data_IF_172129071508
#
_entry.id   IF_172129071508
#
_cell.length_a   1.000
_cell.length_b   1.000
_cell.length_c   1.000
_cell.angle_alpha   90.00
_cell.angle_beta   90.00
_cell.angle_gamma   90.00
#
_symmetry.space_group_name_H-M   'P 1'
#
loop_
_entity.id
_entity.type
_entity.pdbx_description
1 polymer ?
#
# COMPACT_ATOMS: atom_id res chain seq x y z
N UNK A 1 23.09 16.96 3.12
CA UNK A 1 21.93 15.95 3.42
C UNK A 1 21.43 14.78 2.74
N UNK A 2 21.24 13.70 2.86
CA UNK A 2 21.18 12.55 2.55
C UNK A 2 19.87 12.91 1.48
N UNK A 3 20.09 12.14 0.32
CA UNK A 3 18.93 12.05 -0.81
C UNK A 3 18.76 10.31 -0.59
N UNK A 4 16.96 10.41 -0.04
CA UNK A 4 15.95 8.84 0.08
C UNK A 4 15.53 9.20 -1.12
N UNK A 5 15.24 8.23 -1.98
CA UNK A 5 14.13 8.07 -3.43
C UNK A 5 13.00 6.94 -2.96
N UNK A 6 11.94 7.81 -2.56
CA UNK A 6 11.37 6.42 -2.37
C UNK A 6 10.14 6.02 -3.60
N UNK A 7 10.22 5.03 -3.88
CA UNK A 7 10.17 4.45 -5.53
C UNK A 7 8.59 4.38 -5.15
N UNK A 8 7.52 5.30 -5.56
CA UNK A 8 6.25 5.32 -5.88
C UNK A 8 5.88 6.45 -6.74
N UNK A 9 4.71 6.26 -7.52
CA UNK A 9 3.88 7.20 -8.53
C UNK A 9 2.68 7.49 -7.88
N UNK A 10 2.96 7.26 -6.29
CA UNK A 10 1.32 7.74 -5.61
C UNK A 10 1.73 8.70 -4.46
N UNK A 11 1.17 9.94 -5.20
CA UNK A 11 0.89 11.51 -3.86
C UNK A 11 1.08 11.33 -2.29
N UNK A 12 -0.32 9.91 -2.36
CA UNK A 12 -0.49 10.20 -0.81
C UNK A 12 0.40 9.40 0.28
N UNK A 13 0.80 8.92 -0.74
CA UNK A 13 2.23 7.90 -0.71
C UNK A 13 3.43 8.41 0.20
N UNK A 14 3.55 9.53 -0.77
CA UNK A 14 4.57 10.62 -0.74
C UNK A 14 4.59 11.27 0.39
N UNK A 15 3.38 12.00 0.59
CA UNK A 15 2.92 12.91 1.66
C UNK A 15 2.95 12.31 3.15
N UNK A 16 2.53 10.89 3.39
CA UNK A 16 2.65 10.04 4.07
C UNK A 16 4.19 9.63 4.71
N UNK A 17 5.37 9.27 4.00
CA UNK A 17 6.59 9.12 4.18
C UNK A 17 7.32 10.35 4.66
N UNK A 18 7.25 11.69 3.58
CA UNK A 18 7.56 13.05 3.88
C UNK A 18 7.43 13.25 5.57
N UNK A 19 5.91 12.74 5.69
CA UNK A 19 5.58 13.18 7.22
C UNK A 19 6.39 12.26 8.42
N UNK A 20 6.29 11.45 8.42
CA UNK A 20 7.13 10.02 8.77
C UNK A 20 8.58 10.58 9.32
N UNK A 21 9.05 11.06 8.19
CA UNK A 21 10.77 11.17 8.07
C UNK A 21 10.80 12.72 8.07
N UNK A 22 10.14 13.54 8.38
CA UNK A 22 10.36 14.93 8.51
C UNK A 22 11.48 15.28 9.86
N UNK A 23 11.29 14.47 10.70
CA UNK A 23 12.51 14.71 11.47
C UNK A 23 14.10 14.01 11.19
N UNK A 24 14.16 13.66 10.24
CA UNK A 24 15.51 13.30 9.39
C UNK A 24 16.04 14.13 8.38
N UNK A 25 17.65 14.14 8.90
CA UNK A 25 18.06 15.04 7.68
C UNK A 25 18.10 14.56 6.58
N UNK A 26 17.24 14.13 5.90
CA UNK A 26 17.39 13.47 4.36
C UNK A 26 16.28 14.40 3.42
N UNK A 27 16.52 14.42 2.21
CA UNK A 27 15.47 14.76 1.31
C UNK A 27 15.01 13.88 0.53
N UNK A 28 13.68 13.58 0.42
CA UNK A 28 12.71 12.83 0.14
C UNK A 28 12.24 13.17 -0.88
N UNK A 29 12.29 11.85 -2.33
CA UNK A 29 12.45 12.36 -3.51
C UNK A 29 11.50 11.36 -3.97
N UNK A 30 9.99 12.01 -5.30
CA UNK A 30 9.96 10.68 -5.57
C UNK A 30 10.98 10.44 -6.95
N UNK A 31 10.37 8.84 -7.63
CA UNK A 31 10.61 8.89 -9.08
C UNK A 31 10.31 10.48 -9.84
N UNK A 32 9.38 10.73 -10.01
CA UNK A 32 9.69 12.19 -11.10
C UNK A 32 10.23 13.45 -10.38
N UNK A 33 10.21 13.46 -8.82
CA UNK A 33 11.54 14.31 -8.85
C UNK A 33 12.75 14.53 -8.87
N UNK A 34 13.61 12.85 -9.20
CA UNK A 34 14.75 12.28 -9.25
C UNK A 34 14.84 11.91 -10.76
N UNK A 35 13.60 12.29 -11.69
CA UNK A 35 13.67 12.17 -13.28
C UNK A 35 14.15 10.87 -14.02
N UNK A 36 13.39 10.15 -12.67
CA UNK A 36 13.78 8.74 -13.41
C UNK A 36 12.04 7.69 -14.04
N UNK A 37 12.23 7.52 -14.90
CA UNK A 37 11.56 6.77 -15.54
C UNK A 37 11.66 5.42 -15.19
N UNK A 38 10.77 4.40 -14.84
CA UNK A 38 11.48 3.01 -14.69
C UNK A 38 9.98 2.30 -14.00
N UNK A 39 10.66 0.65 -15.40
CA UNK A 39 9.12 -0.02 -15.29
C UNK A 39 9.28 -0.93 -14.79
N UNK A 40 9.49 -1.24 -13.74
CA UNK A 40 10.09 -2.61 -12.71
C UNK A 40 8.89 -3.54 -12.62
N UNK A 41 9.40 -4.63 -13.28
CA UNK A 41 8.24 -5.83 -13.20
C UNK A 41 8.80 -6.04 -11.79
N UNK A 42 7.02 -6.67 -11.08
CA UNK A 42 7.24 -7.17 -9.81
C UNK A 42 6.45 -8.48 -10.20
N UNK A 43 7.25 -9.29 -10.02
CA UNK A 43 6.61 -10.93 -10.53
C UNK A 43 7.10 -11.44 -8.66
N UNK A 44 7.40 -10.82 -7.76
CA UNK A 44 7.61 -11.38 -6.47
C UNK A 44 6.46 -12.59 -5.78
N UNK A 45 6.36 -13.30 -5.21
CA UNK A 45 5.53 -13.82 -4.36
C UNK A 45 4.56 -13.78 -3.39
N UNK A 46 5.64 -12.87 -2.67
CA UNK A 46 5.04 -11.74 -1.58
C UNK A 46 5.16 -10.53 -1.38
N UNK A 47 4.41 -9.73 -0.86
CA UNK A 47 4.60 -8.52 -0.87
C UNK A 47 6.14 -7.63 -0.18
N UNK A 48 7.04 -8.51 0.55
CA UNK A 48 8.11 -8.26 0.73
C UNK A 48 8.92 -8.45 -0.40
N UNK A 49 8.66 -9.42 -0.96
CA UNK A 49 9.68 -9.70 -2.36
C UNK A 49 9.56 -8.53 -3.60
N UNK A 50 8.31 -8.44 -3.65
CA UNK A 50 7.64 -6.96 -4.71
C UNK A 50 8.24 -5.92 -4.31
N UNK A 51 8.45 -5.23 -3.01
CA UNK A 51 9.07 -4.41 -2.51
C UNK A 51 10.52 -4.06 -2.71
N UNK A 52 11.23 -5.67 -2.23
CA UNK A 52 12.74 -5.06 -2.62
C UNK A 52 12.59 -5.72 -3.80
N UNK A 53 12.59 -5.99 -4.97
CA UNK A 53 13.00 -6.20 -6.43
C UNK A 53 13.00 -4.60 -7.03
N UNK A 54 11.68 -3.96 -6.49
CA UNK A 54 11.68 -2.40 -6.91
C UNK A 54 12.79 -1.47 -5.94
N UNK A 55 13.06 -1.17 -5.07
CA UNK A 55 13.96 -1.06 -4.27
C UNK A 55 15.39 -1.05 -5.01
N UNK A 56 15.76 -2.56 -5.22
CA UNK A 56 16.72 -2.78 -6.12
C UNK A 56 17.02 -2.11 -7.04
N UNK A 57 16.28 -2.49 -7.83
CA UNK A 57 16.01 -1.64 -9.52
C UNK A 57 16.21 -0.17 -9.41
N UNK A 58 16.01 0.04 -8.81
CA UNK A 58 16.02 1.98 -8.92
C UNK A 58 17.23 2.01 -7.73
N UNK A 59 17.78 1.40 -7.01
CA UNK A 59 19.13 1.63 -6.32
C UNK A 59 19.97 1.59 -7.14
N UNK A 60 20.16 0.53 -7.94
CA UNK A 60 21.00 0.02 -8.73
C UNK A 60 21.33 1.06 -9.74
N UNK A 61 20.09 1.78 -10.38
CA UNK A 61 20.05 3.15 -11.66
C UNK A 61 20.61 4.21 -10.90
N UNK A 62 20.24 4.32 -9.46
CA UNK A 62 20.80 5.86 -9.23
C UNK A 62 21.77 5.91 -8.30
N UNK A 63 22.52 4.74 -7.69
CA UNK A 63 23.10 5.05 -6.31
C UNK A 63 22.55 5.43 -5.46
N UNK A 64 21.52 5.88 -5.01
CA UNK A 64 21.26 6.47 -4.11
C UNK A 64 20.09 5.33 -2.99
N UNK A 65 20.61 5.57 -1.72
CA UNK A 65 19.48 5.04 -0.63
C UNK A 65 17.72 5.39 -1.66
N UNK A 66 17.30 3.88 -1.65
CA UNK A 66 15.76 3.93 -2.53
C UNK A 66 15.14 3.25 -1.29
N UNK A 67 13.56 3.76 -0.82
CA UNK A 67 12.53 3.20 0.00
C UNK A 67 11.75 2.36 -1.23
N UNK A 68 11.00 1.57 -1.30
CA UNK A 68 9.84 0.82 -1.76
C UNK A 68 8.92 0.26 -1.47
N UNK A 69 7.56 0.48 -1.86
CA UNK A 69 6.76 -0.38 -1.15
C UNK A 69 5.77 -1.46 -2.08
N UNK A 70 5.05 -2.22 -1.39
CA UNK A 70 4.30 -3.06 -1.98
C UNK A 70 3.28 -3.08 -0.75
N UNK A 71 2.30 -2.39 -1.00
CA UNK A 71 0.78 -2.56 -0.54
C UNK A 71 0.08 -3.41 -1.02
N UNK A 72 -1.41 -3.90 -0.12
CA UNK A 72 -2.52 -4.84 -0.43
C UNK A 72 -3.56 -4.80 0.13
N UNK A 73 -4.61 -5.64 -0.46
CA UNK A 73 -5.84 -5.58 0.70
C UNK A 73 -5.79 -7.28 0.58
N UNK A 74 -6.03 -8.13 1.44
CA UNK A 74 -6.12 -9.40 1.74
C UNK A 74 -7.43 -10.09 2.42
N UNK A 75 -8.27 -10.65 1.64
CA UNK A 75 -9.26 -10.93 2.40
C UNK A 75 -9.90 -12.49 2.88
N UNK A 76 -9.78 -12.75 4.14
CA UNK A 76 -9.50 -14.14 4.22
C UNK A 76 -10.90 -14.82 3.92
N UNK A 77 -12.05 -14.80 3.59
CA UNK A 77 -12.61 -15.87 3.13
C UNK A 77 -12.52 -15.89 1.34
N UNK A 78 -11.79 -15.05 0.98
CA UNK A 78 -10.62 -14.69 -0.23
C UNK A 78 -10.13 -15.72 -1.02
N UNK A 79 -9.95 -16.68 0.42
CA UNK A 79 -8.37 -16.61 0.08
C UNK A 79 -6.90 -16.04 0.20
N UNK A 80 -6.65 -14.53 0.73
CA UNK A 80 -6.26 -13.40 0.50
C UNK A 80 -5.99 -12.76 -0.68
N UNK A 81 -7.00 -13.31 -1.20
CA UNK A 81 -7.02 -12.33 -2.87
C UNK A 81 -7.96 -10.63 -2.24
N UNK A 82 -7.27 -10.07 -3.06
CA UNK A 82 -6.38 -9.64 -4.29
C UNK A 82 -5.51 -10.11 -3.98
N UNK A 83 -4.69 -9.87 -2.70
CA UNK A 83 -3.33 -9.86 -2.31
C UNK A 83 -2.92 -9.13 -2.58
N UNK A 84 -1.33 -9.63 -3.47
CA UNK A 84 -0.61 -9.04 -4.11
C UNK A 84 -0.87 -8.48 -5.27
N UNK A 85 -1.74 -8.94 -6.13
CA UNK A 85 -2.69 -8.32 -7.37
C UNK A 85 -3.48 -7.15 -6.74
N UNK A 86 -3.32 -6.35 -5.66
CA UNK A 86 -4.41 -5.64 -4.99
C UNK A 86 -4.79 -4.63 -6.29
N UNK A 87 -3.47 -4.08 -6.70
CA UNK A 87 -3.93 -2.83 -7.43
C UNK A 87 -4.10 -3.46 -9.27
N UNK A 88 -3.85 -4.62 -9.24
CA UNK A 88 -4.23 -4.86 -11.02
C UNK A 88 -5.35 -6.04 -10.77
N UNK A 89 -5.73 -5.89 -10.17
CA UNK A 89 -7.36 -6.79 -9.28
C UNK A 89 -8.23 -6.10 -10.42
N UNK A 90 -8.61 -7.06 -11.36
CA UNK A 90 -10.12 -7.04 -12.34
C UNK A 90 -9.65 -6.02 -13.45
N UNK A 91 -7.80 -6.12 -13.46
CA UNK A 91 -7.47 -5.12 -14.49
C UNK A 91 -6.91 -4.18 -13.96
N UNK A 92 -5.48 -3.41 -14.68
CA UNK A 92 -4.87 -2.43 -13.86
C UNK A 92 -5.87 -1.12 -13.79
N UNK A 93 -6.37 -1.23 -15.52
CA UNK A 93 -7.22 0.18 -15.40
C UNK A 93 -8.81 0.38 -15.23
N UNK A 94 -9.18 -0.98 -14.53
CA UNK A 94 -10.15 -0.95 -13.80
C UNK A 94 -10.31 0.15 -12.46
N UNK A 95 -11.49 0.96 -12.22
CA UNK A 95 -11.48 1.62 -11.48
C UNK A 95 -11.70 1.17 -10.23
N UNK A 96 -11.54 1.69 -8.73
CA UNK A 96 -11.88 0.97 -7.64
C UNK A 96 -13.16 0.99 -7.24
N UNK A 97 -14.29 1.68 -7.73
CA UNK A 97 -15.72 1.31 -7.57
C UNK A 97 -15.84 0.41 -7.59
N UNK A 98 -15.74 -0.24 -9.32
CA UNK A 98 -16.01 -1.60 -9.39
C UNK A 98 -15.01 -2.70 -8.54
N UNK A 99 -13.97 -2.80 -8.61
CA UNK A 99 -13.09 -3.37 -7.83
C UNK A 99 -14.10 -3.81 -6.31
N UNK A 100 -14.24 -2.69 -5.29
CA UNK A 100 -15.13 -2.50 -4.20
C UNK A 100 -16.38 -3.58 -4.69
N UNK A 101 -16.98 -3.26 -5.61
CA UNK A 101 -18.40 -3.49 -5.68
C UNK A 101 -18.03 -5.10 -5.80
N UNK A 102 -17.05 -5.65 -6.31
CA UNK A 102 -17.06 -7.00 -6.90
C UNK A 102 -16.47 -7.75 -5.60
N UNK A 103 -15.79 -7.21 -4.57
CA UNK A 103 -15.31 -7.69 -3.46
C UNK A 103 -16.67 -8.07 -2.84
N UNK A 104 -17.61 -6.89 -2.46
CA UNK A 104 -18.82 -7.21 -1.75
C UNK A 104 -20.05 -7.59 -1.98
N UNK A 105 -19.75 -8.26 -3.35
CA UNK A 105 -20.34 -9.38 -4.17
C UNK A 105 -20.20 -10.68 -4.10
N UNK A 106 -19.05 -10.64 -3.76
CA UNK A 106 -17.96 -12.22 -3.39
C UNK A 106 -18.08 -12.55 -2.19
N UNK A 107 -18.53 -11.39 -1.28
CA UNK A 107 -19.14 -11.53 -0.02
C UNK A 107 -20.61 -11.84 0.62
N UNK A 108 -20.98 -11.43 -0.52
CA UNK A 108 -23.07 -11.66 -0.20
C UNK A 108 -22.94 -12.75 0.39
N UNK A 109 -24.02 -12.48 1.91
CA UNK A 109 -24.26 -13.73 2.76
C UNK A 109 -23.03 -14.49 3.57
N UNK A 110 -21.89 -13.75 3.50
CA UNK A 110 -20.83 -13.80 4.28
C UNK A 110 -21.49 -13.33 5.46
N UNK A 111 -21.43 -13.79 6.78
CA UNK A 111 -21.67 -13.14 8.27
C UNK A 111 -20.07 -12.74 8.76
N UNK A 112 -20.44 -11.21 9.42
CA UNK A 112 -19.23 -10.68 9.96
C UNK A 112 -17.71 -11.04 10.46
N UNK A 113 -17.95 -12.17 11.56
CA UNK A 113 -16.97 -13.02 11.60
C UNK A 113 -16.02 -13.88 10.46
N UNK A 114 -16.35 -13.95 9.73
CA UNK A 114 -15.87 -14.36 8.28
C UNK A 114 -15.39 -13.38 7.25
N UNK A 115 -15.69 -11.90 7.66
CA UNK A 115 -15.00 -11.09 6.79
C UNK A 115 -14.06 -10.64 7.03
N UNK A 116 -13.16 -11.33 7.99
CA UNK A 116 -12.04 -10.73 8.38
C UNK A 116 -11.15 -10.16 6.82
N UNK A 117 -9.95 -9.07 7.07
CA UNK A 117 -9.49 -8.83 6.10
C UNK A 117 -8.33 -8.06 7.02
N UNK A 118 -7.36 -7.72 6.16
CA UNK A 118 -6.13 -6.88 6.00
C UNK A 118 -5.43 -5.74 5.32
N UNK A 119 -5.03 -4.76 5.22
CA UNK A 119 -4.01 -4.39 4.73
C UNK A 119 -3.14 -4.33 5.11
N UNK A 120 -2.02 -5.04 4.41
CA UNK A 120 -0.45 -5.36 4.27
C UNK A 120 0.35 -4.06 3.47
N UNK A 121 1.15 -3.83 4.58
CA UNK A 121 2.61 -2.87 3.63
C UNK A 121 3.54 -3.47 3.80
N UNK A 122 4.46 -3.87 2.74
CA UNK A 122 5.56 -4.45 3.00
C UNK A 122 6.33 -2.84 2.57
N UNK A 123 7.56 -2.61 2.89
CA UNK A 123 8.65 -1.78 3.25
C UNK A 123 10.06 -2.21 2.51
N UNK A 124 10.70 -2.08 2.00
CA UNK A 124 12.21 -2.14 1.97
C UNK A 124 12.85 -0.73 1.46
N UNK A 125 14.01 -0.89 1.66
CA UNK A 125 15.39 -0.19 1.80
C UNK A 125 16.17 -0.96 1.16
N UNK A 126 16.67 -0.48 0.23
CA UNK A 126 17.71 -0.72 -0.63
C UNK A 126 19.30 0.22 -0.62
N UNK A 127 20.52 -0.32 -0.16
CA UNK A 127 21.69 0.79 -0.06
C UNK A 127 22.90 0.66 -1.26
N UNK A 128 23.10 1.54 -1.49
CA UNK A 128 24.39 1.70 -2.33
C UNK A 128 25.41 0.44 -2.27
N UNK A 129 25.27 -0.30 -1.20
CA UNK A 129 26.35 -0.87 -0.76
C UNK A 129 26.00 -2.59 -0.79
N UNK A 130 24.58 -2.32 -1.18
CA UNK A 130 23.78 -4.03 -2.02
C UNK A 130 22.87 -4.35 -0.26
N UNK A 131 23.25 -3.99 0.65
CA UNK A 131 22.46 -3.70 2.27
C UNK A 131 20.65 -3.98 1.52
N UNK A 132 19.57 -4.26 2.54
CA UNK A 132 18.33 -4.70 1.89
C UNK A 132 17.82 -5.13 3.29
N UNK A 133 16.54 -4.59 3.44
CA UNK A 133 16.05 -4.49 4.95
C UNK A 133 14.99 -4.46 4.63
N UNK A 134 13.65 -5.16 5.16
CA UNK A 134 12.61 -4.74 5.20
C UNK A 134 11.49 -5.00 6.31
N UNK A 135 10.49 -4.11 6.22
CA UNK A 135 9.75 -4.33 7.11
C UNK A 135 8.68 -4.89 6.35
N UNK A 136 6.97 -5.14 7.19
CA UNK A 136 5.68 -5.58 6.99
C UNK A 136 4.79 -5.36 8.28
N UNK A 137 4.31 -4.61 8.07
CA UNK A 137 3.21 -4.06 8.90
C UNK A 137 1.47 -4.12 8.80
N UNK A 138 0.73 -4.41 8.97
CA UNK A 138 -0.45 -4.52 8.59
C UNK A 138 -1.71 -4.49 9.64
N UNK A 139 -2.73 -3.75 8.71
CA UNK A 139 -3.69 -3.11 9.79
C UNK A 139 -5.09 -4.04 9.33
N UNK A 140 -5.17 -4.79 10.56
CA UNK A 140 -6.51 -5.32 11.00
C UNK A 140 -7.91 -5.17 10.64
N UNK A 141 -8.65 -5.19 9.78
CA UNK A 141 -10.31 -5.01 9.69
C UNK A 141 -10.90 -5.87 9.40
N UNK A 142 -12.62 -5.96 8.67
CA UNK A 142 -13.26 -6.86 8.01
C UNK A 142 -13.68 -5.88 6.31
N UNK A 143 -13.91 -6.39 5.98
CA UNK A 143 -15.07 -5.79 4.58
C UNK A 143 -16.66 -5.51 5.36
N UNK A 144 -16.93 -4.80 5.05
CA UNK A 144 -17.87 -3.78 5.03
C UNK A 144 -19.00 -4.35 4.41
N UNK A 145 -20.22 -3.86 3.88
CA UNK A 145 -20.96 -4.29 3.36
C UNK A 145 -21.74 -3.27 2.23
N UNK A 146 -21.01 -2.38 2.02
CA UNK A 146 -21.19 -1.39 0.93
C UNK A 146 -19.93 -0.14 1.59
N UNK A 147 -19.61 0.81 0.05
CA UNK A 147 -18.81 1.76 0.18
C UNK A 147 -19.81 2.88 0.90
N UNK A 148 -18.49 3.18 2.48
CA UNK A 148 -18.75 4.13 3.10
C UNK A 148 -17.37 5.36 2.80
N UNK A 149 -17.88 6.76 3.05
CA UNK A 149 -16.75 7.73 3.52
C UNK A 149 -16.28 8.28 1.35
N UNK A 150 -14.83 9.03 1.74
CA UNK A 150 -14.52 9.82 0.54
C UNK A 150 -13.21 10.07 0.66
N UNK A 151 -12.94 9.66 2.41
CA UNK A 151 -11.07 10.05 2.47
C UNK A 151 -10.42 8.41 2.01
N UNK A 152 -9.40 8.44 1.77
CA UNK A 152 -8.41 7.99 1.54
C UNK A 152 -8.34 7.32 -0.10
N UNK A 153 -7.81 6.14 -0.77
CA UNK A 153 -7.99 6.04 -1.68
C UNK A 153 -7.93 4.44 -1.97
N UNK A 154 -8.25 3.81 -3.12
CA UNK A 154 -8.32 2.11 -3.26
C UNK A 154 -9.53 1.76 -2.61
N UNK A 155 -8.92 0.49 -1.90
CA UNK A 155 -10.15 0.17 -1.23
C UNK A 155 -10.44 0.40 0.34
N UNK A 156 -10.27 1.48 0.88
CA UNK A 156 -10.91 2.17 2.04
C UNK A 156 -12.28 2.36 2.23
N UNK A 157 -13.05 2.73 1.01
CA UNK A 157 -14.53 2.74 1.13
C UNK A 157 -15.04 1.44 1.87
N UNK A 158 -14.55 0.33 1.36
CA UNK A 158 -15.23 -1.08 2.13
C UNK A 158 -14.22 -1.81 2.88
N UNK A 159 -12.74 -1.03 3.13
CA UNK A 159 -12.16 -1.36 4.93
C UNK A 159 -12.56 -1.05 5.99
N UNK A 160 -13.66 -1.80 6.93
CA UNK A 160 -14.03 -1.80 7.90
C UNK A 160 -13.46 -2.09 9.17
N UNK A 161 -13.11 -0.53 9.86
CA UNK A 161 -12.22 -0.92 11.19
C UNK A 161 -13.43 -0.87 12.67
N UNK A 162 -13.53 -1.57 12.99
CA UNK A 162 -14.25 -2.35 14.15
C UNK A 162 -13.83 -1.59 15.31
N UNK A 163 -12.42 -0.93 15.35
CA UNK A 163 -12.39 0.21 16.50
C UNK A 163 -12.74 1.21 16.36
N UNK A 164 -12.90 1.75 15.24
CA UNK A 164 -13.67 3.10 15.38
C UNK A 164 -15.43 3.19 14.59
N UNK A 165 -15.39 1.99 14.33
CA UNK A 165 -16.79 1.94 14.01
C UNK A 165 -17.10 2.41 12.63
N UNK A 166 -16.30 2.50 11.82
CA UNK A 166 -16.93 3.18 10.30
C UNK A 166 -15.52 2.40 9.48
N UNK A 167 -15.71 2.39 8.31
CA UNK A 167 -14.93 2.55 7.01
C UNK A 167 -13.62 3.23 7.22
N UNK A 168 -12.07 2.76 6.87
CA UNK A 168 -10.83 3.66 6.83
C UNK A 168 -11.42 4.81 5.62
N UNK A 169 -11.98 5.02 4.88
CA UNK A 169 -12.48 6.18 4.01
C UNK A 169 -13.24 7.60 4.57
N UNK A 170 -13.89 7.08 5.99
CA UNK A 170 -14.66 8.05 6.85
C UNK A 170 -13.78 8.55 8.09
N UNK A 171 -12.52 8.09 7.83
CA UNK A 171 -11.55 8.87 9.00
C UNK A 171 -10.49 9.31 7.67
N UNK A 172 -10.32 11.05 8.93
CA UNK A 172 -9.27 11.66 8.38
C UNK A 172 -7.53 10.87 8.52
N UNK A 173 -6.85 11.98 7.61
CA UNK A 173 -5.79 11.28 7.34
C UNK A 173 -4.91 11.42 8.51
N UNK A 174 -5.49 12.25 9.56
CA UNK A 174 -4.27 12.62 10.92
C UNK A 174 -5.27 11.35 11.93
N UNK A 175 -6.33 10.76 11.69
CA UNK A 175 -7.10 9.53 12.61
C UNK A 175 -6.57 8.25 11.53
N UNK A 176 -6.14 8.31 10.49
CA UNK A 176 -5.78 7.18 9.72
C UNK A 176 -4.37 7.06 10.45
N UNK A 177 -3.47 7.82 10.46
CA UNK A 177 -1.83 7.44 10.84
C UNK A 177 -1.71 7.18 12.02
N UNK A 178 -2.91 7.34 13.25
CA UNK A 178 -2.57 7.00 14.57
C UNK A 178 -3.04 5.57 14.60
N UNK A 179 -3.37 4.87 13.47
CA UNK A 179 -4.12 3.32 13.71
C UNK A 179 -2.69 2.88 12.79
N UNK A 180 -1.84 3.14 11.94
CA UNK A 180 -0.87 3.08 10.69
C UNK A 180 0.47 2.97 11.23
#
# INVERSE_FOLDING_TARGET
MKKIIFATGNQHKMQEIREILKDLDAEVLSLKDAGIQADVVEDGATFEENAIIKARAICEMTGEIVLADDSGLEVDYLNKEPGIYSARYMGEDTSYRIKNANIIERLNGVPDEQRTARFVCAIAAAFPDGTVKTVRETMEGRIGYKEEGENGFGYDPIFFLPEFGCSSAVLSMEEKNKTS
#
